data_IF_197534521766
#
_entry.id   IF_197534521766
#
_cell.length_a   1.000
_cell.length_b   1.000
_cell.length_c   1.000
_cell.angle_alpha   90.00
_cell.angle_beta   90.00
_cell.angle_gamma   90.00
#
_symmetry.space_group_name_H-M   'P 1'
#
loop_
_entity.id
_entity.type
_entity.pdbx_description
1 polymer ?
#
# COMPACT_ATOMS: atom_id res chain seq x y z
N UNK A 1 21.39 14.52 -17.05
CA UNK A 1 22.23 13.92 -15.47
C UNK A 1 21.89 12.79 -15.30
N UNK A 2 23.08 11.60 -15.08
CA UNK A 2 22.50 10.33 -15.21
C UNK A 2 22.48 9.84 -13.30
N UNK A 3 21.43 9.46 -13.15
CA UNK A 3 21.59 9.24 -11.87
C UNK A 3 22.08 8.15 -11.31
N UNK A 4 22.31 7.91 -10.30
CA UNK A 4 23.17 6.65 -9.39
C UNK A 4 22.29 5.41 -9.92
N UNK A 5 23.14 4.56 -10.02
CA UNK A 5 22.61 3.08 -9.87
C UNK A 5 23.28 2.02 -8.68
N UNK A 6 22.22 1.29 -8.01
CA UNK A 6 22.82 1.05 -7.03
C UNK A 6 22.06 -0.94 -7.44
N UNK A 7 22.87 -2.00 -6.92
CA UNK A 7 22.40 -3.27 -6.76
C UNK A 7 21.67 -3.67 -5.58
N UNK A 8 20.63 -4.48 -5.74
CA UNK A 8 20.29 -5.20 -4.84
C UNK A 8 20.32 -6.44 -4.72
N UNK A 9 20.64 -6.95 -3.78
CA UNK A 9 20.29 -9.01 -3.92
C UNK A 9 19.43 -9.09 -2.84
N UNK A 10 18.40 -10.13 -2.89
CA UNK A 10 17.60 -10.89 -2.58
C UNK A 10 17.71 -12.29 -2.70
N UNK A 11 17.52 -13.44 -1.29
CA UNK A 11 17.55 -14.41 -1.32
C UNK A 11 16.46 -15.01 -0.73
N UNK A 12 15.08 -15.79 -2.17
CA UNK A 12 13.96 -16.28 -1.23
C UNK A 12 13.69 -17.37 -2.01
N UNK A 13 13.61 -18.69 -1.75
CA UNK A 13 13.71 -19.95 -2.37
C UNK A 13 11.93 -20.07 -2.68
N UNK A 14 11.81 -19.97 -4.47
CA UNK A 14 10.99 -20.19 -5.45
C UNK A 14 9.55 -21.09 -4.55
N UNK A 15 9.58 -21.95 -3.77
CA UNK A 15 8.39 -22.83 -3.25
C UNK A 15 7.51 -22.53 -1.65
N UNK A 16 8.03 -21.24 -1.16
CA UNK A 16 7.64 -20.76 -0.27
C UNK A 16 7.01 -19.12 -0.93
N UNK A 17 7.14 -18.89 -1.85
CA UNK A 17 6.49 -17.91 -2.38
C UNK A 17 4.80 -18.26 -3.23
N UNK A 18 5.20 -19.05 -3.61
CA UNK A 18 4.46 -20.07 -4.76
C UNK A 18 2.93 -20.51 -3.71
N UNK A 19 3.48 -20.86 -2.44
CA UNK A 19 1.98 -21.37 -1.81
C UNK A 19 1.49 -20.08 -0.90
N UNK A 20 2.85 -19.19 -1.07
CA UNK A 20 2.22 -17.80 -0.44
C UNK A 20 1.00 -17.16 -0.93
N UNK A 21 1.42 -16.91 -2.13
CA UNK A 21 0.65 -16.49 -3.29
C UNK A 21 -0.53 -17.46 -3.66
N UNK A 22 -0.85 -18.49 -3.39
CA UNK A 22 -1.96 -19.38 -3.39
C UNK A 22 -3.01 -19.17 -2.23
N UNK A 23 -2.44 -19.01 -1.22
CA UNK A 23 -2.78 -18.47 0.54
C UNK A 23 -3.11 -17.06 0.08
N UNK A 24 -2.59 -15.63 -0.74
CA UNK A 24 -3.09 -14.91 -0.94
C UNK A 24 -4.49 -14.77 -1.93
N UNK A 25 -4.51 -15.09 -2.94
CA UNK A 25 -5.29 -15.79 -4.00
C UNK A 25 -6.86 -16.19 -3.35
N UNK A 26 -7.02 -17.20 -2.53
CA UNK A 26 -7.87 -17.92 -2.24
C UNK A 26 -8.47 -16.61 -1.18
N UNK A 27 -7.84 -16.13 -0.21
CA UNK A 27 -8.39 -15.04 0.42
C UNK A 27 -8.98 -13.79 -0.63
N UNK A 28 -8.25 -13.29 -1.68
CA UNK A 28 -8.48 -12.30 -2.17
C UNK A 28 -9.94 -12.54 -3.38
N UNK A 29 -10.20 -13.73 -3.59
CA UNK A 29 -11.58 -13.77 -3.99
C UNK A 29 -12.72 -14.06 -3.40
N UNK A 30 -12.29 -14.45 -1.87
CA UNK A 30 -13.53 -13.97 -1.28
C UNK A 30 -13.60 -12.57 -1.10
N UNK A 31 -12.32 -11.60 -0.87
CA UNK A 31 -13.02 -10.20 -1.26
C UNK A 31 -13.49 -9.91 -1.98
N UNK A 32 -12.95 -10.50 -3.05
CA UNK A 32 -13.47 -10.04 -4.53
C UNK A 32 -15.33 -10.46 -4.61
N UNK A 33 -15.54 -11.41 -3.99
CA UNK A 33 -17.14 -12.09 -4.08
C UNK A 33 -17.83 -11.06 -3.07
N UNK A 34 -16.85 -11.03 -1.83
CA UNK A 34 -18.06 -10.33 -0.25
C UNK A 34 -18.29 -8.83 -1.36
N UNK A 35 -17.50 -8.09 -1.99
CA UNK A 35 -17.67 -6.66 -2.84
C UNK A 35 -18.52 -6.80 -3.60
N UNK A 36 -18.83 -8.08 -4.84
CA UNK A 36 -19.35 -8.39 -5.73
C UNK A 36 -21.07 -8.23 -4.84
N UNK A 37 -20.86 -9.13 -3.97
CA UNK A 37 -22.40 -8.91 -2.97
C UNK A 37 -22.50 -7.31 -2.55
N UNK A 38 -21.86 -6.80 -1.98
CA UNK A 38 -22.12 -5.72 -0.93
C UNK A 38 -22.13 -4.32 -1.36
N UNK A 39 -21.25 -4.43 -2.00
CA UNK A 39 -20.78 -3.23 -2.51
C UNK A 39 -21.69 -1.73 -3.06
N UNK A 40 -23.03 -2.42 -3.74
CA UNK A 40 -24.42 -1.35 -4.01
C UNK A 40 -24.96 -1.01 -2.62
N UNK A 41 -24.99 -1.84 -1.75
CA UNK A 41 -25.35 -1.37 -0.34
C UNK A 41 -24.73 -0.36 0.39
N UNK A 42 -23.00 -0.97 0.24
CA UNK A 42 -22.81 -0.19 0.99
C UNK A 42 -22.15 1.29 0.47
N UNK A 43 -21.89 1.39 -1.22
CA UNK A 43 -21.45 2.61 -1.99
C UNK A 43 -23.12 3.64 -1.13
N UNK A 44 -23.85 2.93 -1.21
CA UNK A 44 -25.64 3.73 -1.05
C UNK A 44 -25.75 4.64 0.34
N UNK A 45 -24.98 3.95 1.53
CA UNK A 45 -24.90 4.16 2.61
C UNK A 45 -23.64 5.08 3.39
N UNK A 46 -22.58 4.77 2.49
CA UNK A 46 -21.49 5.46 3.05
C UNK A 46 -21.65 7.16 2.52
N UNK A 47 -21.01 8.03 3.25
CA UNK A 47 -20.65 9.25 3.06
C UNK A 47 -19.09 9.51 2.81
N UNK A 48 -18.79 10.66 1.64
CA UNK A 48 -17.61 11.09 1.92
C UNK A 48 -17.51 12.21 3.00
N UNK A 49 -16.42 12.57 3.65
CA UNK A 49 -16.52 14.46 4.07
C UNK A 49 -16.17 15.12 2.99
N UNK A 50 -16.33 16.48 3.31
CA UNK A 50 -15.79 18.03 2.51
C UNK A 50 -14.43 17.81 2.36
N UNK A 51 -13.84 17.27 3.09
CA UNK A 51 -12.38 17.84 3.24
C UNK A 51 -11.39 16.11 3.43
N UNK A 52 -10.08 16.19 2.62
CA UNK A 52 -9.69 14.40 2.61
C UNK A 52 -8.94 14.76 4.68
N UNK A 53 -8.56 13.81 4.85
CA UNK A 53 -9.10 11.94 4.15
C UNK A 53 -10.74 12.57 4.18
N UNK A 54 -11.64 11.95 2.96
CA UNK A 54 -12.57 11.58 2.84
C UNK A 54 -13.27 10.67 3.45
N UNK A 55 -12.91 9.88 3.44
CA UNK A 55 -13.29 8.81 4.52
C UNK A 55 -12.01 7.87 5.10
N UNK A 56 -11.43 8.28 6.17
CA UNK A 56 -10.92 7.76 7.31
C UNK A 56 -10.86 6.14 7.30
N UNK A 57 -9.46 5.09 7.65
CA UNK A 57 -9.79 3.69 7.74
C UNK A 57 -10.41 3.60 9.42
N UNK A 58 -10.70 4.66 9.92
CA UNK A 58 -11.06 4.20 11.61
C UNK A 58 -13.09 4.83 11.32
N UNK A 59 -13.08 5.36 10.08
CA UNK A 59 -14.49 5.83 9.87
C UNK A 59 -15.11 4.82 8.96
N UNK A 60 -14.53 3.90 8.35
CA UNK A 60 -14.83 2.62 7.41
C UNK A 60 -16.49 1.86 8.86
N UNK A 61 -17.09 1.42 8.40
CA UNK A 61 -17.82 0.60 8.96
C UNK A 61 -17.78 -1.02 9.54
N UNK A 62 -17.23 -0.53 10.84
CA UNK A 62 -17.26 -2.11 11.08
C UNK A 62 -18.18 -3.28 11.52
N UNK A 63 -19.09 -3.00 11.20
CA UNK A 63 -20.11 -4.13 10.59
C UNK A 63 -19.59 -4.52 9.33
N UNK A 64 -19.27 -3.92 8.28
CA UNK A 64 -18.74 -4.38 7.06
C UNK A 64 -17.40 -5.50 6.99
N UNK A 65 -16.38 -4.44 7.63
CA UNK A 65 -15.10 -5.52 8.17
C UNK A 65 -15.39 -6.45 8.85
N UNK A 66 -16.28 -6.74 9.83
CA UNK A 66 -16.34 -7.68 11.07
C UNK A 66 -16.70 -8.84 10.11
N UNK A 67 -18.11 -8.25 9.12
CA UNK A 67 -18.71 -9.34 8.10
C UNK A 67 -17.59 -10.17 7.28
N UNK A 68 -17.04 -9.32 6.76
CA UNK A 68 -15.62 -9.48 5.56
C UNK A 68 -14.60 -10.66 6.39
N UNK A 69 -14.15 -10.17 7.46
CA UNK A 69 -13.43 -10.73 8.67
C UNK A 69 -13.95 -12.16 9.07
N UNK A 70 -14.87 -12.01 9.26
CA UNK A 70 -15.42 -13.50 9.80
C UNK A 70 -15.61 -14.37 8.32
N UNK A 71 -15.70 -13.96 7.17
CA UNK A 71 -16.08 -14.81 6.22
C UNK A 71 -14.35 -15.13 5.83
N UNK A 72 -13.49 -14.44 6.19
CA UNK A 72 -11.80 -14.77 5.45
C UNK A 72 -11.38 -16.05 6.53
N UNK A 73 -11.94 -15.88 7.97
CA UNK A 73 -11.72 -16.70 9.35
C UNK A 73 -12.57 -18.09 8.90
N UNK A 74 -13.52 -18.06 8.46
CA UNK A 74 -14.56 -19.34 7.91
C UNK A 74 -13.42 -20.24 6.91
N UNK A 75 -12.95 -19.43 5.89
CA UNK A 75 -12.58 -19.64 5.07
C UNK A 75 -10.94 -20.33 5.06
N UNK A 76 -10.69 -19.84 6.06
CA UNK A 76 -9.25 -20.12 6.67
C UNK A 76 -9.18 -21.37 7.74
N UNK A 77 -10.75 -21.77 8.27
CA UNK A 77 -10.96 -22.99 8.79
C UNK A 77 -10.91 -22.53 10.27
N UNK A 78 -10.94 -20.80 11.03
CA UNK A 78 -10.66 -20.55 12.19
C UNK A 78 -12.34 -20.26 12.86
N UNK A 79 -12.56 -20.64 13.49
CA UNK A 79 -13.72 -20.33 14.87
C UNK A 79 -13.44 -19.53 15.53
N UNK A 80 -14.02 -18.31 15.38
CA UNK A 80 -14.33 -17.20 16.07
C UNK A 80 -15.25 -16.44 16.04
N UNK A 81 -16.11 -15.96 17.76
CA UNK A 81 -17.60 -15.40 17.30
C UNK A 81 -17.30 -13.78 17.02
N UNK A 82 -18.74 -13.48 16.43
CA UNK A 82 -18.79 -11.75 15.94
C UNK A 82 -18.12 -11.20 16.97
N UNK A 83 -18.33 -11.55 18.38
CA UNK A 83 -18.39 -11.04 19.58
C UNK A 83 -16.78 -10.53 20.32
N UNK A 84 -16.14 -11.74 19.64
CA UNK A 84 -14.65 -11.85 19.87
C UNK A 84 -14.25 -10.82 18.76
N UNK A 85 -14.33 -10.79 17.68
CA UNK A 85 -13.74 -10.19 16.40
C UNK A 85 -14.37 -8.67 17.07
N UNK A 86 -15.50 -8.10 17.40
CA UNK A 86 -15.86 -6.86 18.12
C UNK A 86 -14.44 -6.12 19.12
N UNK A 87 -14.57 -7.20 19.86
CA UNK A 87 -13.75 -6.74 20.78
C UNK A 87 -12.29 -6.80 20.44
N UNK A 88 -11.59 -7.54 19.63
CA UNK A 88 -10.49 -7.52 18.47
C UNK A 88 -10.47 -6.13 17.83
N UNK A 89 -11.63 -5.74 16.93
CA UNK A 89 -11.92 -4.33 16.52
C UNK A 89 -11.77 -3.31 17.56
N UNK A 90 -12.10 -3.21 18.87
CA UNK A 90 -12.04 -1.94 19.61
C UNK A 90 -10.57 -2.00 19.97
N UNK A 91 -10.13 -2.87 19.95
CA UNK A 91 -7.98 -3.18 20.79
C UNK A 91 -7.37 -2.36 19.85
N UNK A 92 -7.90 -2.99 18.13
CA UNK A 92 -7.06 -2.26 17.16
C UNK A 92 -7.14 -1.22 17.17
N UNK A 93 -8.10 -0.39 17.29
CA UNK A 93 -8.52 1.31 17.52
C UNK A 93 -7.57 1.58 18.67
N UNK A 94 -7.92 1.23 19.62
CA UNK A 94 -6.69 1.90 20.47
C UNK A 94 -5.29 1.78 20.53
N UNK A 95 -4.69 0.93 19.30
CA UNK A 95 -3.62 0.93 19.32
C UNK A 95 -3.36 -0.32 19.85
N UNK A 96 -3.81 -1.05 20.68
CA UNK A 96 -3.32 -2.43 21.04
C UNK A 96 -2.96 -3.65 20.00
N UNK A 97 -1.85 -4.42 19.96
CA UNK A 97 -2.06 -5.35 19.28
C UNK A 97 -2.32 -6.72 19.95
N UNK A 98 -3.13 -7.40 19.77
CA UNK A 98 -3.75 -8.75 20.10
C UNK A 98 -3.61 -9.68 18.66
N UNK A 99 -3.65 -9.58 17.59
CA UNK A 99 -3.47 -10.99 16.76
C UNK A 99 -2.02 -11.19 16.60
N UNK A 100 -2.54 -12.35 16.25
CA UNK A 100 -1.14 -13.30 15.23
C UNK A 100 -0.88 -12.60 13.86
N UNK A 101 -0.01 -13.21 13.30
CA UNK A 101 0.72 -12.93 11.86
C UNK A 101 -0.67 -12.94 11.21
N UNK A 102 -1.53 -14.62 11.24
CA UNK A 102 -2.40 -15.22 10.27
C UNK A 102 -3.58 -14.63 10.74
N UNK A 103 -3.94 -14.56 11.99
CA UNK A 103 -5.18 -13.17 12.18
C UNK A 103 -5.38 -11.91 11.37
N UNK A 104 -3.99 -11.41 11.60
CA UNK A 104 -3.58 -10.09 11.26
C UNK A 104 -4.13 -10.19 9.58
N UNK A 105 -3.46 -11.11 8.90
CA UNK A 105 -3.37 -10.62 7.30
C UNK A 105 -4.80 -10.65 7.13
N UNK A 106 -5.58 -11.80 7.64
CA UNK A 106 -7.40 -11.97 7.47
C UNK A 106 -8.08 -10.67 7.82
N UNK A 107 -7.77 -9.97 9.36
CA UNK A 107 -8.45 -8.54 9.26
C UNK A 107 -7.76 -7.59 8.32
N UNK A 108 -6.72 -7.25 8.01
CA UNK A 108 -5.74 -6.15 6.94
C UNK A 108 -6.47 -6.18 5.58
N UNK A 109 -6.28 -7.91 4.89
CA UNK A 109 -7.66 -8.10 3.68
C UNK A 109 -8.61 -7.54 4.06
N UNK A 110 -9.53 -7.81 4.93
CA UNK A 110 -10.88 -7.34 5.30
C UNK A 110 -11.42 -6.15 5.31
N UNK A 111 -10.02 -5.29 5.75
CA UNK A 111 -10.54 -3.68 6.18
C UNK A 111 -9.86 -3.41 4.81
N UNK A 112 -8.85 -3.91 4.12
CA UNK A 112 -8.69 -3.35 2.40
C UNK A 112 -9.94 -3.26 1.75
N UNK A 113 -10.71 -4.67 1.84
CA UNK A 113 -11.49 -4.93 0.78
C UNK A 113 -13.03 -3.83 1.16
N UNK A 114 -13.39 -3.37 2.45
CA UNK A 114 -13.96 -1.81 2.85
C UNK A 114 -13.46 -1.15 2.26
N UNK A 115 -12.49 -0.71 2.33
CA UNK A 115 -11.48 0.55 2.27
C UNK A 115 -11.44 0.68 0.36
N UNK A 116 -11.77 -0.52 -0.44
CA UNK A 116 -11.80 -0.50 -1.46
C UNK A 116 -12.89 0.28 -2.19
N UNK A 117 -14.25 0.04 -1.37
CA UNK A 117 -15.22 0.65 -1.74
C UNK A 117 -15.11 2.20 -1.32
N UNK A 118 -14.89 2.60 -0.41
CA UNK A 118 -14.52 4.44 -0.45
C UNK A 118 -13.49 4.49 -1.46
N UNK A 119 -12.45 4.32 -1.85
CA UNK A 119 -11.66 4.37 -3.40
C UNK A 119 -12.77 4.19 -4.44
N UNK A 120 -13.29 3.15 -4.29
CA UNK A 120 -14.11 3.53 -5.79
C UNK A 120 -15.38 4.29 -5.55
N UNK A 121 -15.77 4.77 -4.52
CA UNK A 121 -16.77 5.94 -4.40
C UNK A 121 -16.08 6.98 -5.00
N UNK A 122 -14.92 7.45 -3.81
CA UNK A 122 -13.91 8.69 -4.18
C UNK A 122 -13.64 8.99 -5.58
N UNK A 123 -13.09 7.74 -5.97
CA UNK A 123 -13.03 7.95 -7.27
C UNK A 123 -14.28 8.10 -8.96
N UNK A 124 -15.85 7.69 -8.20
CA UNK A 124 -16.68 7.93 -9.01
C UNK A 124 -16.97 9.11 -9.27
N UNK A 125 -16.67 10.10 -7.44
CA UNK A 125 -17.20 11.52 -7.32
C UNK A 125 -16.38 12.39 -7.76
N UNK A 126 -15.47 11.73 -8.30
CA UNK A 126 -14.01 12.56 -8.97
C UNK A 126 -13.66 13.38 -7.56
N UNK A 127 -13.19 12.88 -6.31
CA UNK A 127 -12.94 14.30 -5.28
C UNK A 127 -11.68 14.33 -5.50
N UNK A 128 -10.96 15.69 -5.42
CA UNK A 128 -9.76 15.70 -5.73
C UNK A 128 -8.68 15.19 -5.01
N UNK A 129 -7.24 15.25 -5.45
CA UNK A 129 -6.09 14.70 -4.51
C UNK A 129 -5.84 16.07 -3.25
N UNK A 130 -5.33 15.56 -2.31
CA UNK A 130 -4.89 16.48 -1.62
C UNK A 130 -4.09 17.58 -2.04
N UNK A 131 -4.25 19.01 -1.82
CA UNK A 131 -3.42 19.93 -2.27
C UNK A 131 -2.24 20.84 -1.61
N UNK A 132 -2.38 19.49 -0.31
CA UNK A 132 -1.00 19.98 0.35
C UNK A 132 -0.28 19.70 -0.08
N UNK A 133 1.05 20.13 -0.17
CA UNK A 133 2.70 19.50 -0.50
C UNK A 133 2.91 18.65 0.09
N UNK A 134 2.92 18.63 1.66
CA UNK A 134 3.23 17.78 2.60
C UNK A 134 2.12 16.13 2.92
N UNK A 135 0.69 16.90 2.22
CA UNK A 135 -0.02 15.40 2.23
C UNK A 135 0.20 14.59 1.16
N UNK A 136 0.82 14.89 0.00
CA UNK A 136 1.58 14.02 -1.41
C UNK A 136 1.30 12.54 -1.23
N UNK A 137 2.00 12.05 0.14
CA UNK A 137 2.10 10.84 0.35
C UNK A 137 1.06 10.13 1.28
N UNK A 138 -0.04 11.13 1.67
CA UNK A 138 -1.21 10.68 2.32
C UNK A 138 -1.95 10.25 1.45
N UNK A 139 -3.09 9.15 1.71
CA UNK A 139 -3.95 9.18 0.51
C UNK A 139 -5.32 10.21 1.17
N UNK A 140 -5.50 10.97 -0.50
CA UNK A 140 -6.70 11.76 0.23
C UNK A 140 -8.23 10.89 0.61
N UNK A 141 -8.03 9.60 0.31
CA UNK A 141 -9.39 9.16 0.89
C UNK A 141 -9.40 8.49 1.87
N UNK A 142 -8.57 7.63 2.55
CA UNK A 142 -8.34 6.72 3.54
C UNK A 142 -7.54 7.31 4.83
N UNK A 143 -6.91 8.18 4.28
CA UNK A 143 -5.49 9.43 5.12
C UNK A 143 -4.42 8.19 5.02
N UNK A 144 -4.01 7.19 4.77
CA UNK A 144 -2.97 5.74 5.03
C UNK A 144 -1.67 6.37 4.40
N UNK A 145 -1.13 6.55 4.79
CA UNK A 145 0.26 6.55 4.35
C UNK A 145 0.85 5.67 2.91
N UNK A 146 1.12 6.59 1.63
CA UNK A 146 1.34 5.42 0.43
C UNK A 146 3.24 5.27 0.35
N UNK A 147 3.41 4.53 0.39
CA UNK A 147 4.79 4.11 -0.54
C UNK A 147 5.30 3.69 -1.73
N UNK A 148 4.01 3.83 -2.57
CA UNK A 148 4.18 3.15 -4.03
C UNK A 148 4.05 4.42 -4.92
N UNK A 149 4.71 4.46 -6.01
CA UNK A 149 4.47 5.39 -7.06
C UNK A 149 4.18 4.17 -8.25
N UNK A 150 3.73 4.46 -9.16
CA UNK A 150 3.48 4.55 -10.70
C UNK A 150 3.57 4.50 -11.65
N UNK A 151 4.94 4.40 -12.49
CA UNK A 151 4.64 5.73 -14.52
C UNK A 151 3.71 4.86 -14.90
N UNK A 152 2.84 5.52 -15.07
CA UNK A 152 1.52 4.82 -16.06
C UNK A 152 2.22 5.16 -17.73
N UNK A 153 1.29 4.22 -18.63
CA UNK A 153 2.01 3.86 -19.68
C UNK A 153 1.04 5.27 -20.85
N UNK A 154 1.29 5.78 -21.60
CA UNK A 154 2.47 5.63 -22.26
C UNK A 154 3.89 6.43 -21.85
N UNK A 155 3.40 7.61 -21.16
CA UNK A 155 3.88 8.41 -21.05
C UNK A 155 4.59 8.73 -20.00
N UNK A 156 4.90 7.92 -19.18
CA UNK A 156 5.17 7.97 -17.71
C UNK A 156 4.83 8.83 -16.66
N UNK A 157 3.27 9.18 -16.41
CA UNK A 157 2.89 9.90 -15.85
C UNK A 157 3.46 9.00 -14.61
N UNK A 158 3.28 10.17 -13.22
CA UNK A 158 3.57 9.61 -12.38
C UNK A 158 2.36 9.96 -11.06
N UNK A 159 2.13 8.61 -11.12
CA UNK A 159 0.95 8.74 -9.66
C UNK A 159 0.90 8.03 -8.66
N UNK A 160 0.48 8.32 -7.49
CA UNK A 160 0.55 7.17 -6.34
C UNK A 160 -0.51 6.53 -6.30
N UNK A 161 -0.36 5.25 -5.85
CA UNK A 161 -1.34 4.18 -5.42
C UNK A 161 -1.62 3.84 -4.22
N UNK A 162 -2.75 4.18 -3.68
CA UNK A 162 -2.82 3.49 -2.29
C UNK A 162 -3.25 1.65 -2.18
N UNK A 163 -2.36 1.16 -1.70
CA UNK A 163 -2.35 -0.37 -0.85
C UNK A 163 -3.55 -0.70 -0.07
N UNK A 164 -3.82 0.53 0.14
CA UNK A 164 -5.21 0.07 1.26
C UNK A 164 -6.98 0.53 0.32
N UNK A 165 -6.90 1.44 0.11
CA UNK A 165 -8.34 1.60 -1.00
C UNK A 165 -8.02 1.72 -2.36
N UNK A 166 -6.87 1.02 -2.94
CA UNK A 166 -6.91 1.23 -4.60
C UNK A 166 -6.79 2.81 -5.01
N UNK A 167 -7.20 4.00 -3.96
CA UNK A 167 -6.90 5.09 -4.82
C UNK A 167 -5.81 5.37 -5.59
N UNK A 168 -5.93 6.50 -6.63
CA UNK A 168 -4.72 7.32 -7.17
C UNK A 168 -5.28 8.37 -7.65
N UNK A 169 -3.80 9.07 -7.35
CA UNK A 169 -4.11 9.99 -7.66
C UNK A 169 -2.15 10.65 -8.43
N UNK A 170 -2.67 11.72 -9.36
CA UNK A 170 -1.45 12.91 -9.58
C UNK A 170 -0.16 13.18 -9.23
N UNK A 171 0.46 12.50 -8.96
CA UNK A 171 2.15 13.40 -8.25
C UNK A 171 3.19 14.27 -9.51
N UNK A 172 3.97 14.92 -9.10
CA UNK A 172 4.73 15.34 -9.85
C UNK A 172 5.58 14.17 -10.33
N UNK A 173 6.18 14.40 -11.00
CA UNK A 173 6.62 13.60 -12.69
C UNK A 173 8.43 13.16 -12.04
N UNK A 174 8.74 14.56 -11.35
CA UNK A 174 10.35 14.49 -11.07
C UNK A 174 10.44 15.09 -9.41
N UNK A 175 11.49 14.36 -8.78
CA UNK A 175 11.33 14.98 -7.52
C UNK A 175 11.22 13.96 -6.27
N UNK A 176 11.50 14.49 -5.54
CA UNK A 176 11.44 13.23 -4.27
C UNK A 176 9.77 13.37 -3.34
N UNK A 177 8.63 12.40 -3.42
CA UNK A 177 7.64 12.81 -3.58
C UNK A 177 7.49 13.11 -1.59
N UNK A 178 8.64 13.14 -0.88
CA UNK A 178 8.44 13.79 0.43
C UNK A 178 8.70 14.79 0.52
N UNK A 179 9.92 15.58 -0.01
CA UNK A 179 10.34 16.43 0.34
C UNK A 179 10.18 17.52 -0.62
N UNK A 180 9.93 17.60 -1.79
CA UNK A 180 9.60 18.15 -3.15
C UNK A 180 11.24 18.41 -3.96
N UNK A 181 12.15 17.79 -3.71
CA UNK A 181 13.62 18.36 -4.06
C UNK A 181 13.43 17.98 -5.42
N UNK A 182 13.58 18.46 -5.91
CA UNK A 182 13.47 18.27 -7.78
C UNK A 182 15.24 17.88 -8.10
N UNK A 183 16.37 18.20 -7.43
CA UNK A 183 18.06 17.82 -7.45
C UNK A 183 17.68 16.25 -7.78
N UNK A 184 17.45 15.93 -9.49
CA UNK A 184 18.45 14.73 -9.28
C UNK A 184 19.67 13.84 -8.92
N UNK A 185 20.79 14.60 -8.68
CA UNK A 185 22.01 14.32 -7.68
C UNK A 185 21.30 13.58 -6.80
N UNK A 186 20.86 13.83 -6.15
CA UNK A 186 20.09 13.62 -4.72
C UNK A 186 19.34 12.54 -4.32
N UNK A 187 18.34 12.17 -5.91
CA UNK A 187 17.56 10.88 -6.05
C UNK A 187 18.48 9.79 -6.43
N UNK A 188 18.74 8.46 -5.84
CA UNK A 188 19.23 7.12 -5.94
C UNK A 188 18.25 6.33 -6.14
N UNK A 189 18.17 5.63 -7.49
CA UNK A 189 17.56 4.40 -7.73
C UNK A 189 18.37 3.13 -7.65
N UNK A 190 17.59 2.17 -6.61
CA UNK A 190 18.20 0.92 -6.49
C UNK A 190 17.21 -0.06 -6.99
N UNK A 191 18.06 -0.80 -8.08
CA UNK A 191 17.14 -1.88 -8.82
C UNK A 191 17.67 -3.40 -8.28
N UNK A 192 16.52 -4.53 -8.78
CA UNK A 192 17.08 -5.79 -8.25
C UNK A 192 17.09 -6.36 -9.52
N UNK A 193 17.44 -7.44 -9.90
CA UNK A 193 17.24 -8.17 -11.65
C UNK A 193 15.93 -9.11 -11.16
N UNK A 194 16.07 -9.63 -10.08
CA UNK A 194 14.40 -10.39 -9.63
C UNK A 194 13.21 -9.68 -9.82
N UNK A 195 13.35 -8.47 -9.62
CA UNK A 195 12.39 -7.73 -9.90
C UNK A 195 12.23 -6.96 -11.04
N UNK A 196 12.23 -7.06 -12.32
CA UNK A 196 12.37 -6.16 -13.34
C UNK A 196 10.89 -5.15 -13.08
N UNK A 197 11.65 -3.77 -13.74
CA UNK A 197 10.58 -3.04 -13.53
C UNK A 197 9.89 -2.50 -13.08
N UNK A 198 10.88 -2.70 -11.27
CA UNK A 198 10.63 -1.89 -10.03
C UNK A 198 11.65 -1.16 -9.56
N UNK A 199 11.50 -0.40 -8.94
CA UNK A 199 12.44 0.50 -8.48
C UNK A 199 12.55 1.04 -7.24
N UNK A 200 13.45 1.48 -5.83
CA UNK A 200 13.28 1.89 -5.16
C UNK A 200 13.92 3.36 -5.14
N UNK A 201 12.88 4.51 -5.11
CA UNK A 201 13.64 5.66 -5.43
C UNK A 201 13.77 6.13 -3.87
N UNK A 202 15.15 6.85 -3.29
CA UNK A 202 15.81 7.18 -2.37
C UNK A 202 16.32 8.65 -2.63
N UNK A 203 15.92 9.69 -1.46
CA UNK A 203 16.36 10.79 -1.28
C UNK A 203 17.15 11.07 -0.44
N UNK A 204 18.49 11.22 -0.19
CA UNK A 204 19.47 11.60 0.25
C UNK A 204 19.43 13.07 1.10
N UNK A 205 18.50 13.46 0.67
CA UNK A 205 18.00 14.95 1.77
C UNK A 205 17.37 15.04 2.52
N UNK A 206 16.04 14.13 2.91
CA UNK A 206 15.10 13.69 3.73
C UNK A 206 15.51 12.27 4.41
N UNK A 207 16.32 11.63 3.99
CA UNK A 207 16.48 10.14 4.03
C UNK A 207 15.01 9.40 4.01
N UNK A 208 13.88 9.69 3.11
CA UNK A 208 13.00 8.68 2.63
C UNK A 208 13.03 8.35 1.41
N UNK A 209 12.26 6.92 1.67
CA UNK A 209 12.59 6.19 0.29
C UNK A 209 10.83 5.93 -0.38
N UNK A 210 10.31 5.18 -1.21
CA UNK A 210 8.83 5.03 -2.09
C UNK A 210 9.47 4.07 -2.86
N UNK A 211 8.95 3.16 -3.09
CA UNK A 211 8.74 1.88 -4.17
C UNK A 211 8.15 2.82 -5.48
N UNK A 212 8.91 2.71 -6.58
CA UNK A 212 8.02 3.05 -8.32
C UNK A 212 8.32 1.69 -8.81
N UNK A 213 6.99 1.67 -9.56
CA UNK A 213 6.59 0.52 -10.40
C UNK A 213 6.76 1.48 -11.63
N UNK A 214 7.76 0.83 -12.89
CA UNK A 214 7.51 1.23 -14.38
C UNK A 214 5.89 0.76 -15.05
N UNK A 215 5.04 1.34 -14.85
CA UNK A 215 4.19 0.50 -15.67
C UNK A 215 4.39 0.32 -17.33
N UNK A 216 5.17 1.23 -17.83
CA UNK A 216 5.62 0.79 -19.11
C UNK A 216 6.67 -0.65 -19.70
N UNK A 217 7.22 -0.88 -18.64
CA UNK A 217 7.99 -2.15 -18.17
C UNK A 217 7.43 -3.53 -17.88
N UNK A 218 6.81 -3.38 -17.10
CA UNK A 218 6.28 -4.39 -16.00
C UNK A 218 4.56 -4.00 -15.85
N UNK A 219 3.19 -4.76 -16.65
CA UNK A 219 2.03 -4.85 -16.42
C UNK A 219 1.76 -5.48 -14.77
N UNK A 220 1.12 -4.78 -14.14
CA UNK A 220 0.66 -5.09 -12.80
C UNK A 220 -0.86 -5.41 -13.11
N UNK A 221 -1.00 -6.58 -12.35
CA UNK A 221 -2.67 -6.86 -11.78
C UNK A 221 -3.18 -6.41 -10.67
N UNK A 222 -1.91 -6.73 -9.66
CA UNK A 222 -2.56 -6.65 -8.43
C UNK A 222 -1.28 -5.61 -7.40
N UNK A 223 -1.09 -4.39 -7.28
CA UNK A 223 -0.48 -3.64 -6.71
C UNK A 223 -0.24 -4.12 -5.28
N UNK A 224 -1.05 -4.57 -4.26
CA UNK A 224 -1.17 -5.03 -3.26
C UNK A 224 -0.11 -5.88 -2.96
N UNK A 225 -0.58 -7.13 -4.34
CA UNK A 225 0.18 -8.56 -4.14
C UNK A 225 1.98 -9.00 -4.72
N UNK A 226 1.77 -7.46 -5.12
CA UNK A 226 3.21 -6.56 -6.21
C UNK A 226 4.26 -6.42 -4.80
N UNK A 227 3.25 -4.97 -4.11
CA UNK A 227 4.00 -4.35 -2.80
C UNK A 227 4.22 -5.56 -1.70
N UNK A 228 3.33 -6.52 -1.55
CA UNK A 228 4.30 -7.78 -0.46
C UNK A 228 5.12 -8.98 -1.13
N UNK A 229 5.29 -9.04 -2.46
CA UNK A 229 6.12 -9.82 -2.51
C UNK A 229 7.70 -9.38 -2.73
N UNK A 230 7.87 -8.25 -2.82
CA UNK A 230 8.38 -6.83 -2.61
C UNK A 230 8.93 -6.48 -1.81
N UNK A 231 8.24 -6.62 -1.11
CA UNK A 231 8.71 -6.40 0.89
C UNK A 231 10.18 -6.29 0.74
N UNK A 232 11.20 -8.00 0.71
CA UNK A 232 12.57 -7.46 0.25
C UNK A 232 13.04 -6.56 0.12
N UNK A 233 12.62 -5.80 -1.04
CA UNK A 233 13.15 -4.64 -1.51
C UNK A 233 13.57 -3.38 -0.69
N UNK A 234 11.89 -3.25 0.08
CA UNK A 234 11.98 -2.47 1.38
C UNK A 234 12.77 -2.48 2.51
N UNK A 235 12.95 -3.90 2.96
CA UNK A 235 14.04 -4.08 3.84
C UNK A 235 15.32 -4.09 3.35
N UNK A 236 15.73 -4.22 2.17
CA UNK A 236 17.09 -4.20 1.50
C UNK A 236 17.13 -2.86 1.30
N UNK A 237 16.18 -1.89 0.92
CA UNK A 237 16.90 -0.07 0.97
C UNK A 237 17.06 0.28 2.49
N UNK A 238 16.41 -0.20 3.30
CA UNK A 238 16.67 -0.14 4.67
C UNK A 238 17.44 -0.19 5.55
N UNK A 239 18.09 -1.75 5.06
CA UNK A 239 19.75 -1.54 5.20
C UNK A 239 20.42 -1.11 4.36
N UNK A 240 20.27 -0.43 3.36
CA UNK A 240 21.27 0.07 2.43
C UNK A 240 21.33 1.90 2.96
N UNK A 241 20.26 2.71 3.37
CA UNK A 241 20.13 3.45 4.19
C UNK A 241 20.81 3.15 5.41
N UNK A 242 21.06 3.08 5.92
CA UNK A 242 21.61 2.35 7.71
C UNK A 242 22.82 2.65 7.73
N UNK A 243 23.59 1.93 6.33
CA UNK A 243 24.91 1.67 5.92
C UNK A 243 25.59 3.00 5.73
N UNK A 244 24.94 3.33 4.82
CA UNK A 244 25.63 4.78 3.67
C UNK A 244 25.02 5.94 4.47
N UNK A 245 24.19 6.04 5.83
CA UNK A 245 24.34 7.17 6.60
C UNK A 245 25.31 7.23 7.18
N UNK A 246 25.36 6.36 8.20
CA UNK A 246 26.93 5.69 8.93
C UNK A 246 27.81 6.28 8.52
N UNK A 247 27.94 5.96 7.22
CA UNK A 247 29.13 5.95 6.38
C UNK A 247 29.21 7.72 5.85
N UNK A 248 28.24 8.71 6.13
CA UNK A 248 28.39 9.94 5.81
C UNK A 248 28.69 11.00 7.05
N UNK A 249 27.95 10.34 8.27
CA UNK A 249 28.51 10.86 9.61
C UNK A 249 29.78 9.88 10.21
N UNK A 250 30.51 9.55 9.86
CA UNK A 250 32.15 8.92 10.40
C UNK A 250 32.80 10.09 9.34
N UNK A 251 32.36 10.84 8.79
CA UNK A 251 33.23 12.04 8.24
C UNK A 251 33.24 12.75 8.46
N UNK A 252 32.87 13.12 9.73
CA UNK A 252 33.06 14.40 10.86
C UNK A 252 33.54 14.01 12.02
#
# INVERSE_FOLDING_TARGET
MVAKKGKLITTEGDGILEQTFQKYRLLKQEVDKWQQERKTYWLNTLNLADNPPYLPILDLPSEAIIELWQRLNTLAKVEISDSELRIMWEKFIKSENVMDADMSTRFQMALNGVAHIAGEMAYQKGVPASDDPQGITFCPVCGEASTLAVLTPPTGKRIMHCTMCDFEWSVKRVGCLYCGSEDSKQQIFLKDETFPGIEMAVCQICGQYFKEIDGRELTVRDYLWEDLRTLPLNYATELWLTEHWKKSNQIH
#
